data_IF_735404933680
#
_entry.id   IF_735404933680
#
_cell.length_a   1.000
_cell.length_b   1.000
_cell.length_c   1.000
_cell.angle_alpha   90.00
_cell.angle_beta   90.00
_cell.angle_gamma   90.00
#
_symmetry.space_group_name_H-M   'P 1'
#
loop_
_entity.id
_entity.type
_entity.pdbx_description
1 polymer ?
#
# COMPACT_ATOMS: atom_id res chain seq x y z
N UNK A 1 7.65 -32.54 -11.97
CA UNK A 1 7.98 -31.04 -10.99
C UNK A 1 7.33 -30.90 -9.83
N UNK A 2 7.97 -30.59 -8.77
CA UNK A 2 7.02 -30.17 -7.40
C UNK A 2 6.56 -28.90 -7.62
N UNK A 3 5.05 -29.10 -8.11
CA UNK A 3 4.29 -27.92 -7.95
C UNK A 3 3.43 -28.26 -6.12
N UNK A 4 3.67 -27.20 -5.50
CA UNK A 4 2.71 -26.99 -4.37
C UNK A 4 3.06 -25.43 -4.20
N UNK A 5 1.93 -25.12 -3.11
CA UNK A 5 1.33 -23.69 -2.36
C UNK A 5 2.82 -23.12 -1.50
N UNK A 6 3.21 -24.19 -0.51
CA UNK A 6 5.00 -23.49 -0.43
C UNK A 6 5.93 -23.10 -1.44
N UNK A 7 6.22 -23.59 -2.31
CA UNK A 7 7.41 -23.53 -3.64
C UNK A 7 6.70 -22.60 -3.71
N UNK A 8 5.62 -21.88 -4.18
CA UNK A 8 5.29 -20.55 -5.42
C UNK A 8 5.09 -19.78 -4.20
N UNK A 9 5.29 -19.81 -2.65
CA UNK A 9 5.00 -18.87 -2.23
C UNK A 9 7.10 -18.44 -1.80
N UNK A 10 7.67 -19.77 -1.42
CA UNK A 10 9.00 -19.04 -1.53
C UNK A 10 10.00 -18.74 -2.54
N UNK A 11 9.50 -19.16 -3.59
CA UNK A 11 9.73 -17.90 -5.10
C UNK A 11 9.87 -16.75 -5.06
N UNK A 12 8.85 -16.33 -4.06
CA UNK A 12 7.96 -14.92 -3.71
C UNK A 12 9.61 -14.04 -3.10
N UNK A 13 10.39 -15.03 -2.43
CA UNK A 13 11.52 -14.45 -1.56
C UNK A 13 12.61 -14.18 -2.13
N UNK A 14 13.06 -12.78 -2.11
CA UNK A 14 14.38 -12.66 -2.12
C UNK A 14 15.83 -13.11 -1.85
N UNK A 15 16.75 -13.42 -2.25
CA UNK A 15 17.99 -14.08 -1.88
C UNK A 15 18.00 -13.74 -0.08
N UNK A 16 17.70 -12.70 0.27
CA UNK A 16 18.33 -12.50 1.59
C UNK A 16 17.02 -12.77 2.93
N UNK A 17 15.87 -12.34 2.18
CA UNK A 17 14.46 -13.36 2.85
C UNK A 17 14.71 -14.86 2.63
N UNK A 18 15.60 -15.53 1.64
CA UNK A 18 15.63 -16.98 1.98
C UNK A 18 16.46 -17.38 2.32
N UNK A 19 17.65 -16.84 2.70
CA UNK A 19 18.26 -17.01 3.88
C UNK A 19 18.21 -16.66 5.00
N UNK A 20 17.04 -15.66 5.67
CA UNK A 20 16.80 -15.42 6.59
C UNK A 20 15.69 -16.99 7.32
N UNK A 21 14.89 -17.00 6.36
CA UNK A 21 13.79 -18.19 6.29
C UNK A 21 14.23 -19.48 6.94
N UNK A 22 16.04 -19.62 6.01
CA UNK A 22 16.30 -20.86 6.85
C UNK A 22 17.32 -20.80 7.97
N UNK A 23 17.56 -19.55 8.58
CA UNK A 23 18.19 -19.57 10.07
C UNK A 23 16.78 -19.60 10.95
N UNK A 24 15.60 -19.20 10.77
CA UNK A 24 13.95 -19.11 10.89
C UNK A 24 13.60 -20.56 11.22
N UNK A 25 13.98 -21.64 10.38
CA UNK A 25 13.42 -22.90 10.24
C UNK A 25 14.85 -23.55 11.33
N UNK A 26 16.21 -23.33 11.36
CA UNK A 26 16.63 -23.62 11.80
C UNK A 26 16.67 -23.29 14.26
N UNK A 27 16.11 -22.47 14.16
CA UNK A 27 15.57 -21.91 15.17
C UNK A 27 14.44 -23.26 15.86
N UNK A 28 14.84 -23.96 17.16
CA UNK A 28 13.95 -24.80 18.02
C UNK A 28 12.75 -24.35 18.48
N UNK A 29 12.72 -23.06 18.52
CA UNK A 29 11.72 -22.01 18.78
C UNK A 29 10.64 -22.24 18.16
N UNK A 30 11.06 -21.90 16.98
CA UNK A 30 9.67 -21.77 15.71
C UNK A 30 9.37 -22.99 15.20
N UNK A 31 10.68 -24.13 15.11
CA UNK A 31 10.68 -25.76 14.23
C UNK A 31 11.42 -26.84 15.15
N UNK A 32 10.73 -27.33 15.47
CA UNK A 32 10.70 -28.77 16.22
C UNK A 32 11.09 -30.17 15.24
N UNK A 33 10.69 -29.57 14.14
CA UNK A 33 10.90 -31.24 13.14
C UNK A 33 12.33 -30.66 12.22
N UNK A 34 13.36 -31.65 12.85
CA UNK A 34 14.84 -31.80 12.07
C UNK A 34 14.35 -32.10 10.75
N UNK A 35 13.53 -32.43 10.16
CA UNK A 35 13.28 -32.57 8.85
C UNK A 35 12.72 -31.54 7.83
N UNK A 36 12.03 -30.55 8.78
CA UNK A 36 11.78 -29.47 7.80
C UNK A 36 13.19 -28.88 7.46
N UNK A 37 14.34 -28.70 8.61
CA UNK A 37 15.86 -28.19 8.18
C UNK A 37 16.45 -29.22 7.10
N UNK A 38 16.28 -30.61 7.10
CA UNK A 38 16.91 -31.25 5.53
C UNK A 38 15.72 -31.09 4.45
N UNK A 39 14.82 -31.10 4.64
CA UNK A 39 13.95 -30.13 3.06
C UNK A 39 14.40 -28.61 2.72
N UNK A 40 14.22 -27.93 3.80
CA UNK A 40 15.24 -26.19 3.32
C UNK A 40 16.99 -26.86 2.89
N UNK A 41 17.50 -27.39 3.48
CA UNK A 41 18.92 -27.70 2.61
C UNK A 41 18.82 -28.38 1.41
N UNK A 42 17.57 -29.19 0.90
CA UNK A 42 17.49 -29.53 -0.70
C UNK A 42 17.10 -28.52 -1.08
N UNK A 43 15.63 -27.75 -0.86
CA UNK A 43 15.11 -26.20 -1.46
C UNK A 43 16.86 -25.79 -1.87
N UNK A 44 17.21 -25.17 -0.52
CA UNK A 44 18.75 -24.78 -1.32
C UNK A 44 19.09 -24.91 -2.82
N UNK A 45 18.86 -25.97 -2.73
CA UNK A 45 20.19 -26.73 -3.91
C UNK A 45 19.26 -26.09 -5.69
N UNK A 46 18.20 -25.71 -5.47
CA UNK A 46 16.99 -25.66 -6.57
C UNK A 46 16.52 -24.21 -6.48
N UNK A 47 16.73 -22.66 -5.63
CA UNK A 47 16.41 -22.02 -5.64
C UNK A 47 17.33 -21.14 -6.35
N UNK A 48 16.82 -20.08 -7.37
CA UNK A 48 15.48 -19.29 -7.04
C UNK A 48 14.48 -20.17 -7.53
N UNK A 49 14.46 -20.98 -9.18
CA UNK A 49 13.95 -20.92 -9.92
C UNK A 49 13.19 -22.58 -9.54
N UNK A 50 13.39 -23.55 -9.34
CA UNK A 50 12.87 -24.66 -8.86
C UNK A 50 12.73 -25.45 -10.25
N UNK A 51 13.29 -25.11 -11.30
CA UNK A 51 12.93 -25.72 -12.59
C UNK A 51 14.05 -26.98 -13.34
N UNK A 52 14.52 -27.65 -11.83
CA UNK A 52 15.13 -29.46 -12.20
C UNK A 52 14.27 -30.04 -12.30
N UNK A 53 14.64 -31.04 -13.21
CA UNK A 53 14.04 -32.53 -13.51
C UNK A 53 13.84 -33.30 -12.60
N UNK A 54 14.90 -32.69 -11.61
CA UNK A 54 15.48 -33.98 -10.15
C UNK A 54 14.62 -32.98 -9.02
N UNK A 55 13.71 -32.11 -9.23
CA UNK A 55 12.71 -31.25 -8.48
C UNK A 55 11.50 -32.08 -8.59
N UNK A 56 11.10 -33.34 -8.26
CA UNK A 56 10.05 -33.84 -7.93
C UNK A 56 9.99 -34.24 -6.62
N UNK A 57 8.72 -34.79 -6.25
CA UNK A 57 8.14 -35.16 -4.80
C UNK A 57 8.86 -36.69 -4.43
N UNK A 58 9.13 -37.39 -5.15
CA UNK A 58 9.55 -38.92 -4.93
C UNK A 58 10.93 -38.52 -4.57
N UNK A 59 12.00 -37.83 -5.65
CA UNK A 59 13.38 -37.48 -5.58
C UNK A 59 13.36 -36.98 -4.63
N UNK A 60 12.90 -35.71 -3.95
CA UNK A 60 12.67 -35.18 -2.84
C UNK A 60 13.18 -35.89 -1.68
N UNK A 61 12.16 -37.11 -1.82
CA UNK A 61 11.28 -37.76 -0.44
C UNK A 61 12.44 -38.87 -0.27
N UNK A 62 13.08 -39.39 -1.57
CA UNK A 62 14.37 -40.00 -1.26
C UNK A 62 15.64 -39.56 -0.73
N UNK A 63 15.59 -38.54 -0.74
CA UNK A 63 16.71 -37.43 -0.60
C UNK A 63 16.51 -37.58 1.06
N UNK A 64 15.14 -37.19 1.35
CA UNK A 64 14.79 -37.11 3.10
C UNK A 64 15.03 -38.56 3.94
N UNK A 65 14.32 -39.75 2.89
CA UNK A 65 14.54 -40.75 4.10
C UNK A 65 14.93 -41.93 2.89
N UNK A 66 16.22 -41.87 2.86
CA UNK A 66 17.24 -42.84 1.58
C UNK A 66 16.33 -44.03 2.38
N UNK A 67 16.19 -44.82 1.48
CA UNK A 67 16.00 -46.12 1.66
C UNK A 67 14.32 -46.39 1.75
N UNK A 68 13.54 -45.50 2.15
CA UNK A 68 12.21 -45.61 2.04
C UNK A 68 11.36 -45.56 1.12
N UNK A 69 10.01 -46.51 0.56
CA UNK A 69 9.30 -46.32 -0.20
C UNK A 69 8.52 -44.91 -0.13
N UNK A 70 8.40 -44.37 -0.91
CA UNK A 70 7.84 -42.90 -1.22
C UNK A 70 6.75 -43.24 -0.66
N UNK A 71 5.89 -41.74 0.26
CA UNK A 71 4.95 -42.25 1.24
C UNK A 71 4.32 -40.71 1.04
N UNK A 72 3.10 -40.65 -0.32
CA UNK A 72 2.42 -39.36 0.01
C UNK A 72 2.06 -38.48 0.74
N UNK A 73 1.42 -39.00 1.88
CA UNK A 73 0.85 -38.10 3.17
C UNK A 73 1.82 -37.74 3.88
N UNK A 74 3.08 -38.64 4.17
CA UNK A 74 4.50 -38.27 4.84
C UNK A 74 4.51 -36.61 4.30
N UNK A 75 5.07 -36.68 2.47
CA UNK A 75 5.47 -35.68 1.44
C UNK A 75 4.65 -34.62 2.18
N UNK A 76 2.81 -34.92 1.51
CA UNK A 76 2.24 -33.91 1.97
C UNK A 76 2.05 -32.85 3.06
N UNK A 77 2.44 -33.76 4.23
CA UNK A 77 2.71 -33.21 5.86
C UNK A 77 3.56 -32.19 5.72
N UNK A 78 5.46 -32.70 5.28
CA UNK A 78 5.97 -31.70 5.16
C UNK A 78 5.94 -30.50 4.44
N UNK A 79 5.16 -30.73 3.07
CA UNK A 79 5.51 -29.29 2.25
C UNK A 79 3.98 -28.71 3.09
N UNK A 80 2.98 -29.17 3.97
CA UNK A 80 2.05 -28.54 4.54
C UNK A 80 2.49 -27.50 5.89
N UNK A 81 3.24 -28.55 6.97
CA UNK A 81 4.35 -28.15 7.85
C UNK A 81 5.21 -26.85 7.19
N UNK A 82 5.81 -27.14 5.78
CA UNK A 82 7.11 -26.25 5.60
C UNK A 82 5.99 -24.54 5.15
N UNK A 83 5.08 -24.91 4.41
CA UNK A 83 4.13 -23.92 4.63
C UNK A 83 3.89 -22.87 5.50
N UNK A 84 3.29 -23.65 6.39
CA UNK A 84 3.06 -23.03 8.41
C UNK A 84 4.17 -22.10 8.38
N UNK A 85 5.46 -23.07 8.63
CA UNK A 85 6.70 -22.38 8.94
C UNK A 85 7.03 -20.52 7.76
N UNK A 86 6.55 -21.04 6.75
CA UNK A 86 6.87 -19.83 5.98
C UNK A 86 5.89 -18.62 6.10
N UNK A 87 4.48 -19.17 6.86
CA UNK A 87 3.91 -18.00 6.60
C UNK A 87 4.64 -16.99 8.12
N UNK A 88 4.88 -18.34 9.38
CA UNK A 88 4.87 -17.46 10.42
C UNK A 88 6.49 -17.00 10.34
N UNK A 89 7.32 -17.33 9.23
CA UNK A 89 8.41 -16.62 9.09
C UNK A 89 8.16 -15.08 8.81
N UNK A 90 6.98 -15.27 7.74
CA UNK A 90 6.74 -13.77 7.27
C UNK A 90 5.85 -12.42 8.37
N UNK A 91 5.19 -13.41 9.04
CA UNK A 91 5.20 -12.45 10.63
C UNK A 91 5.87 -12.11 10.76
N UNK A 92 6.66 -12.60 11.46
CA UNK A 92 7.74 -12.40 12.69
C UNK A 92 8.88 -11.33 11.36
N UNK A 93 8.98 -11.47 10.10
CA UNK A 93 9.51 -10.76 9.09
C UNK A 93 8.57 -9.47 9.18
N UNK A 94 7.73 -9.69 9.22
CA UNK A 94 6.89 -7.66 8.71
C UNK A 94 6.89 -7.51 9.96
N UNK A 95 7.07 -8.12 11.21
CA UNK A 95 6.52 -7.52 12.44
C UNK A 95 8.57 -6.70 12.98
N UNK A 96 9.43 -7.10 12.37
CA UNK A 96 11.13 -6.40 12.14
C UNK A 96 10.67 -5.60 11.55
N UNK A 97 9.93 -5.11 9.86
CA UNK A 97 10.43 -4.57 9.04
C UNK A 97 9.67 -3.21 10.19
N UNK A 98 8.51 -3.12 10.49
CA UNK A 98 7.94 -2.19 10.86
C UNK A 98 7.99 -1.85 12.71
N UNK A 99 9.78 -1.14 12.63
CA UNK A 99 10.42 -0.46 13.77
C UNK A 99 9.32 -0.26 15.09
N UNK A 100 7.96 0.58 14.68
CA UNK A 100 7.55 1.03 15.79
C UNK A 100 6.66 0.19 16.34
N UNK A 101 5.53 -0.93 15.49
CA UNK A 101 4.68 -1.79 16.20
C UNK A 101 5.70 -3.15 17.02
N UNK A 102 7.19 -3.31 16.22
CA UNK A 102 7.62 -4.21 16.74
C UNK A 102 8.16 -3.39 18.32
N UNK A 103 8.55 -2.37 18.22
CA UNK A 103 8.74 -1.47 19.69
C UNK A 103 7.75 -1.21 20.46
N UNK A 104 6.59 -0.97 20.07
CA UNK A 104 5.54 -0.87 20.73
C UNK A 104 4.98 -1.97 21.37
N UNK A 105 4.66 -3.74 20.98
CA UNK A 105 4.87 -4.43 21.30
C UNK A 105 5.98 -5.17 22.74
N UNK A 106 7.27 -4.63 22.42
CA UNK A 106 7.84 -4.30 23.60
C UNK A 106 7.48 -3.70 25.02
N UNK A 107 6.95 -2.55 24.66
CA UNK A 107 6.75 -1.28 25.33
C UNK A 107 5.55 -1.85 26.17
N UNK A 108 4.50 -2.86 25.80
CA UNK A 108 3.23 -2.79 26.22
C UNK A 108 3.00 -4.56 27.15
N UNK A 109 4.58 -5.49 26.08
CA UNK A 109 4.47 -6.35 27.27
C UNK A 109 5.76 -6.06 28.91
N UNK A 110 6.43 -5.57 28.66
CA UNK A 110 7.19 -4.54 29.62
C UNK A 110 6.15 -4.04 31.00
N UNK A 111 5.18 -3.37 30.04
CA UNK A 111 4.00 -2.88 31.42
C UNK A 111 2.92 -3.74 31.58
N UNK A 112 2.90 -4.77 31.07
CA UNK A 112 2.14 -5.69 31.45
C UNK A 112 3.03 -7.01 32.57
N UNK A 113 4.26 -6.65 32.12
CA UNK A 113 5.41 -7.04 33.37
C UNK A 113 5.74 -6.70 34.86
N UNK A 114 5.18 -5.13 34.58
CA UNK A 114 5.41 -3.86 35.63
C UNK A 114 7.00 -3.56 35.50
N UNK A 115 7.50 -3.75 34.75
CA UNK A 115 8.81 -3.61 34.09
C UNK A 115 8.92 -1.55 33.96
N UNK A 116 8.28 -1.17 34.56
CA UNK A 116 8.40 0.26 34.97
C UNK A 116 9.62 1.10 33.79
N UNK A 117 10.70 1.35 34.46
CA UNK A 117 11.76 2.09 33.86
C UNK A 117 11.91 1.38 32.01
N UNK A 118 11.65 0.56 32.39
CA UNK A 118 12.03 -0.27 31.05
C UNK A 118 11.05 0.02 29.94
N UNK A 119 9.93 0.44 30.40
CA UNK A 119 8.57 0.61 29.78
C UNK A 119 8.45 2.16 29.63
N UNK A 120 8.62 3.21 30.22
CA UNK A 120 9.20 4.58 29.92
C UNK A 120 10.58 4.63 28.77
N UNK A 121 11.38 4.24 29.04
CA UNK A 121 12.22 4.04 27.88
C UNK A 121 11.83 3.81 26.76
N UNK A 122 11.13 2.49 26.14
CA UNK A 122 10.65 2.14 25.25
C UNK A 122 9.83 3.48 24.78
N UNK A 123 8.82 3.88 25.41
CA UNK A 123 7.66 4.55 25.15
C UNK A 123 8.23 5.99 24.94
N UNK A 124 9.25 6.39 25.74
CA UNK A 124 9.92 7.80 25.18
C UNK A 124 10.53 7.44 23.88
N UNK A 125 11.28 6.43 23.41
CA UNK A 125 12.07 5.87 22.38
C UNK A 125 10.77 6.35 20.70
N UNK A 126 9.57 5.06 21.14
CA UNK A 126 8.85 5.56 20.07
C UNK A 126 7.96 6.49 19.96
N UNK A 127 7.66 8.04 21.03
CA UNK A 127 7.17 9.13 20.66
C UNK A 127 8.16 9.76 19.94
N UNK A 128 9.55 9.89 20.09
CA UNK A 128 11.16 10.18 19.70
C UNK A 128 10.68 10.01 18.23
N UNK A 129 10.48 9.05 17.37
CA UNK A 129 10.52 8.44 16.58
C UNK A 129 9.19 8.58 15.72
N UNK A 130 8.11 8.98 16.40
CA UNK A 130 6.53 9.39 16.17
C UNK A 130 7.08 11.31 15.96
N UNK A 131 7.44 11.69 16.70
CA UNK A 131 7.72 13.23 16.78
C UNK A 131 8.37 13.90 15.45
N UNK A 132 9.14 13.21 15.01
CA UNK A 132 10.62 13.03 13.70
C UNK A 132 9.75 13.00 12.79
N UNK A 133 8.68 11.78 12.43
CA UNK A 133 7.72 11.41 11.56
C UNK A 133 7.27 12.76 10.96
N UNK A 134 7.74 12.78 9.65
CA UNK A 134 6.62 13.62 8.51
C UNK A 134 5.51 12.93 7.63
N UNK A 135 6.11 12.11 7.92
CA UNK A 135 4.29 11.99 6.76
C UNK A 135 2.98 11.55 8.10
N UNK A 136 1.87 12.33 8.06
CA UNK A 136 1.34 12.31 9.51
C UNK A 136 -0.05 11.38 8.75
N UNK A 137 -0.41 10.74 8.36
CA UNK A 137 -1.13 9.82 8.16
C UNK A 137 -2.21 9.20 8.62
N UNK A 138 -3.10 8.08 8.50
CA UNK A 138 -3.63 7.87 9.68
C UNK A 138 -3.24 6.07 10.28
N UNK A 139 -2.14 6.20 9.58
CA UNK A 139 -1.40 4.91 10.42
C UNK A 139 -0.71 5.95 11.55
N UNK A 140 -0.24 6.52 11.25
CA UNK A 140 0.29 7.69 12.15
C UNK A 140 -0.28 8.30 13.22
N UNK A 141 -1.53 8.22 12.82
CA UNK A 141 -2.10 9.06 13.87
C UNK A 141 -2.39 7.51 14.99
N UNK A 142 -2.97 6.53 14.24
CA UNK A 142 -3.23 5.05 15.01
C UNK A 142 -2.32 4.96 15.83
N UNK A 143 -0.80 4.63 15.56
CA UNK A 143 0.05 4.57 16.37
C UNK A 143 0.48 5.27 17.57
N UNK A 144 0.46 6.69 17.22
CA UNK A 144 -0.26 7.50 18.74
C UNK A 144 -1.00 7.37 19.32
N UNK A 145 -2.12 6.85 19.07
CA UNK A 145 -2.88 6.12 19.57
C UNK A 145 -3.11 5.23 20.18
N UNK A 146 -1.83 3.98 19.60
CA UNK A 146 -1.91 2.95 20.71
C UNK A 146 -0.63 3.52 21.43
N UNK A 147 0.15 4.36 21.38
CA UNK A 147 1.35 4.75 22.76
C UNK A 147 0.55 5.50 23.70
N UNK A 148 -0.47 6.65 23.38
CA UNK A 148 -1.19 7.15 24.05
C UNK A 148 -2.07 6.51 25.15
N UNK A 149 -2.32 5.05 24.72
CA UNK A 149 -3.64 4.53 25.50
C UNK A 149 -2.92 3.35 26.20
N UNK A 150 -1.09 2.96 25.67
CA UNK A 150 -0.43 2.61 26.80
C UNK A 150 0.07 3.34 27.70
N UNK A 151 0.53 4.60 27.89
CA UNK A 151 0.59 5.48 28.55
C UNK A 151 -0.33 5.74 29.55
N UNK A 152 -1.72 5.80 29.32
CA UNK A 152 -3.02 5.65 29.85
C UNK A 152 -2.50 4.68 31.16
N UNK A 153 -2.79 3.48 30.30
CA UNK A 153 -2.68 1.88 31.25
C UNK A 153 -1.49 1.78 32.43
N UNK A 154 -0.43 2.28 31.78
CA UNK A 154 0.75 2.39 32.83
C UNK A 154 0.32 3.59 33.67
N UNK A 155 0.13 4.85 33.18
CA UNK A 155 -0.26 5.79 34.30
C UNK A 155 -1.49 5.61 35.84
N UNK A 156 -2.61 5.13 34.67
CA UNK A 156 -3.59 4.28 35.73
C UNK A 156 -3.36 3.40 37.08
N UNK A 157 -1.95 2.93 36.30
CA UNK A 157 -1.71 1.58 37.65
C UNK A 157 -0.56 2.09 38.65
N UNK A 158 0.25 3.44 38.16
CA UNK A 158 1.12 3.87 38.80
C UNK A 158 0.47 4.75 40.06
N UNK A 159 -0.52 5.56 39.58
CA UNK A 159 -1.48 6.17 40.54
C UNK A 159 -2.22 5.67 41.26
N UNK A 160 -2.35 5.79 42.71
CA UNK A 160 -3.15 5.42 43.29
C UNK A 160 -4.90 5.63 43.37
N UNK A 161 -5.06 6.60 42.56
CA UNK A 161 -6.00 7.34 42.07
C UNK A 161 -7.08 7.03 40.91
N UNK A 162 -8.00 6.62 40.47
CA UNK A 162 -8.49 6.08 39.68
C UNK A 162 -8.66 7.56 38.94
N UNK A 163 -8.58 8.71 38.95
CA UNK A 163 -8.33 9.85 38.23
C UNK A 163 -7.38 9.70 37.06
N UNK A 164 -7.51 9.28 36.03
CA UNK A 164 -6.73 9.65 34.41
C UNK A 164 -6.68 10.78 34.44
N UNK A 165 -5.19 11.34 33.76
CA UNK A 165 -5.04 12.91 33.27
C UNK A 165 -5.93 13.15 32.27
N UNK A 166 -6.90 14.11 32.24
CA UNK A 166 -7.55 14.37 31.36
C UNK A 166 -6.59 14.60 29.87
N UNK A 167 -5.76 15.38 30.21
CA UNK A 167 -4.78 15.75 28.98
C UNK A 167 -4.34 14.22 28.20
N UNK A 168 -4.38 13.35 28.82
CA UNK A 168 -3.84 11.64 28.09
C UNK A 168 -4.88 11.40 27.32
N UNK A 169 -6.19 11.43 28.04
CA UNK A 169 -7.46 11.11 27.48
C UNK A 169 -8.02 11.76 26.28
N UNK A 170 -7.50 12.77 26.28
CA UNK A 170 -7.75 13.80 25.12
C UNK A 170 -6.98 13.52 23.88
N UNK A 171 -5.98 13.46 24.42
CA UNK A 171 -4.88 12.90 23.28
C UNK A 171 -5.04 11.24 22.60
N UNK A 172 -5.75 10.52 23.49
CA UNK A 172 -5.90 9.19 23.18
C UNK A 172 -7.11 9.08 22.28
N UNK A 173 -8.25 10.18 22.75
CA UNK A 173 -9.75 10.43 22.10
C UNK A 173 -9.15 11.00 20.34
N UNK A 174 -8.38 11.85 20.83
CA UNK A 174 -7.85 12.78 19.23
C UNK A 174 -7.27 11.96 18.09
N UNK A 175 -5.73 11.18 18.84
CA UNK A 175 -5.71 10.40 17.74
C UNK A 175 -6.53 9.21 17.43
N UNK A 176 -7.25 8.57 17.94
CA UNK A 176 -8.21 7.45 17.00
C UNK A 176 -8.91 8.18 16.53
N UNK A 177 -9.14 9.30 16.24
CA UNK A 177 -11.04 10.03 15.48
C UNK A 177 -10.20 10.53 14.82
N UNK A 178 -8.53 11.25 14.31
CA UNK A 178 -7.85 11.41 13.02
C UNK A 178 -7.76 10.09 12.73
N UNK A 179 -7.17 9.47 13.01
CA UNK A 179 -6.98 7.62 12.19
C UNK A 179 -8.67 7.48 11.68
N UNK A 180 -9.33 7.47 12.38
CA UNK A 180 -10.82 7.12 12.03
C UNK A 180 -11.31 7.69 10.90
N UNK A 181 -11.19 9.41 11.32
CA UNK A 181 -11.73 10.33 10.17
C UNK A 181 -10.57 10.73 8.74
N UNK A 182 -9.58 10.30 8.74
CA UNK A 182 -9.06 10.29 7.45
C UNK A 182 -9.63 8.80 6.89
N UNK A 183 -9.25 7.60 7.35
CA UNK A 183 -9.61 6.34 6.91
C UNK A 183 -11.12 6.60 5.70
N UNK A 184 -11.59 6.97 7.01
CA UNK A 184 -13.43 6.88 6.19
C UNK A 184 -13.37 8.13 5.05
N UNK A 185 -12.46 8.84 5.47
CA UNK A 185 -12.31 10.08 3.89
C UNK A 185 -11.88 9.25 2.83
N UNK A 186 -10.75 8.54 2.91
CA UNK A 186 -9.71 7.46 2.33
C UNK A 186 -10.91 7.07 1.67
N UNK A 187 -11.67 6.03 2.34
CA UNK A 187 -12.85 5.06 1.71
C UNK A 187 -13.71 5.46 0.99
N UNK A 188 -14.43 6.42 1.41
CA UNK A 188 -15.49 7.32 0.53
C UNK A 188 -15.03 7.87 -0.56
N UNK A 189 -13.79 8.52 -0.76
CA UNK A 189 -13.29 8.66 -1.88
C UNK A 189 -13.10 8.05 -2.90
N UNK A 190 -12.58 6.46 -2.49
CA UNK A 190 -12.83 5.47 -3.33
C UNK A 190 -13.56 4.78 -3.71
N UNK A 191 -14.76 4.72 -3.08
CA UNK A 191 -16.29 4.55 -3.28
C UNK A 191 -16.86 5.19 -4.12
N UNK A 192 -17.13 6.97 -3.97
CA UNK A 192 -17.29 7.51 -4.68
C UNK A 192 -16.51 8.07 -6.29
N UNK A 193 -15.19 7.29 -6.20
CA UNK A 193 -14.72 7.01 -7.63
C UNK A 193 -15.05 6.12 -8.42
N UNK A 194 -15.39 5.13 -7.90
CA UNK A 194 -15.52 3.45 -8.39
C UNK A 194 -17.06 3.42 -8.39
N UNK A 195 -18.08 3.95 -7.48
CA UNK A 195 -19.52 3.37 -7.81
C UNK A 195 -20.15 4.39 -9.22
N UNK A 196 -19.18 5.44 -10.24
CA UNK A 196 -19.59 5.52 -11.12
C UNK A 196 -19.43 4.88 -12.24
N UNK A 197 -18.62 3.57 -11.99
CA UNK A 197 -18.56 3.03 -13.18
C UNK A 197 -18.87 1.25 -12.37
N UNK A 198 -19.50 0.61 -11.42
CA UNK A 198 -19.36 -0.42 -11.07
C UNK A 198 -20.56 -0.98 -10.32
N UNK A 199 -20.85 0.24 -9.38
CA UNK A 199 -21.92 -0.51 -8.24
C UNK A 199 -23.00 0.09 -7.54
N UNK A 200 -24.01 0.55 -7.21
CA UNK A 200 -25.08 1.42 -6.40
C UNK A 200 -24.42 1.01 -4.94
N UNK A 201 -23.49 1.43 -4.08
CA UNK A 201 -23.07 1.25 -2.87
C UNK A 201 -23.81 2.74 -2.12
N UNK A 202 -24.92 2.07 -0.86
CA UNK A 202 -25.30 3.18 -0.10
C UNK A 202 -24.69 3.41 0.70
N UNK A 203 -24.21 4.81 0.93
CA UNK A 203 -22.93 5.14 1.92
C UNK A 203 -23.42 5.63 2.90
N UNK A 204 -23.02 5.29 4.52
CA UNK A 204 -23.48 5.89 5.77
C UNK A 204 -23.52 6.91 5.80
N UNK A 205 -24.40 8.14 5.35
CA UNK A 205 -24.65 9.41 4.72
C UNK A 205 -24.43 10.04 6.23
N UNK A 206 -25.09 9.53 7.57
CA UNK A 206 -25.00 10.24 8.34
C UNK A 206 -23.61 10.40 9.29
N UNK A 207 -22.99 9.48 9.15
CA UNK A 207 -21.76 9.20 9.27
C UNK A 207 -21.18 9.78 8.66
N UNK A 208 -20.84 10.43 7.89
CA UNK A 208 -20.21 10.98 6.79
C UNK A 208 -20.44 12.92 6.88
N UNK A 209 -21.81 12.71 6.83
CA UNK A 209 -22.40 14.22 7.29
C UNK A 209 -21.59 14.83 8.81
N UNK A 210 -21.78 13.76 9.02
CA UNK A 210 -21.46 14.41 11.14
C UNK A 210 -19.65 14.28 10.94
N UNK A 211 -18.93 13.53 10.19
CA UNK A 211 -17.71 13.53 9.66
C UNK A 211 -17.20 15.46 9.03
N UNK A 212 -18.08 15.50 8.12
CA UNK A 212 -17.96 16.67 7.10
C UNK A 212 -18.45 17.82 8.12
N UNK A 213 -19.42 17.63 8.66
CA UNK A 213 -19.61 19.30 10.37
C UNK A 213 -18.46 18.99 11.02
N UNK A 214 -18.24 17.75 11.25
CA UNK A 214 -16.52 17.92 12.55
C UNK A 214 -15.84 18.73 12.07
N UNK A 215 -15.20 18.50 10.62
CA UNK A 215 -14.33 19.01 10.07
C UNK A 215 -14.32 20.63 9.75
N UNK A 216 -15.45 20.88 9.23
CA UNK A 216 -15.93 22.14 9.15
C UNK A 216 -15.21 23.08 9.84
N UNK A 217 -16.13 22.45 11.03
CA UNK A 217 -16.32 23.57 12.21
C UNK A 217 -14.59 23.42 12.90
N UNK A 218 -14.04 22.52 13.04
CA UNK A 218 -12.57 22.28 13.62
C UNK A 218 -11.12 22.37 12.62
N UNK A 219 -11.75 23.00 11.30
CA UNK A 219 -10.60 23.06 10.16
C UNK A 219 -9.16 23.38 10.91
N UNK A 220 -9.31 24.33 11.95
CA UNK A 220 -7.96 25.24 11.85
C UNK A 220 -7.03 23.85 12.92
N UNK A 221 -8.28 23.26 13.80
CA UNK A 221 -7.01 22.17 14.99
C UNK A 221 -6.90 21.04 13.85
N UNK A 222 -7.01 20.51 12.46
CA UNK A 222 -7.02 19.47 11.64
C UNK A 222 -5.66 19.74 10.29
N UNK A 223 -4.81 20.77 10.99
CA UNK A 223 -4.08 21.05 9.78
C UNK A 223 -3.26 19.71 9.32
N UNK A 224 -3.29 18.50 9.58
CA UNK A 224 -2.12 18.09 8.85
C UNK A 224 -2.42 17.56 7.46
N UNK A 225 -2.01 17.70 6.91
CA UNK A 225 -1.28 17.89 5.53
C UNK A 225 -2.44 16.42 4.78
N UNK A 226 -2.21 15.49 5.38
CA UNK A 226 -3.56 14.02 4.98
C UNK A 226 -4.57 14.52 5.54
N UNK A 227 -5.13 15.21 6.20
CA UNK A 227 -6.39 15.49 6.61
C UNK A 227 -6.97 16.74 5.83
N UNK A 228 -6.19 17.39 4.80
CA UNK A 228 -6.88 18.59 4.13
C UNK A 228 -6.25 18.08 2.47
N UNK A 229 -6.03 17.21 2.24
CA UNK A 229 -5.75 16.34 1.16
C UNK A 229 -7.00 15.87 1.14
N UNK A 230 -7.49 15.34 1.89
CA UNK A 230 -8.76 14.05 2.08
C UNK A 230 -10.29 15.18 2.39
N UNK A 231 -9.87 16.23 2.73
CA UNK A 231 -10.61 17.00 3.08
C UNK A 231 -10.92 17.63 1.79
N UNK A 232 -10.33 17.85 1.14
CA UNK A 232 -10.54 18.86 -0.48
C UNK A 232 -10.96 17.94 -1.48
N UNK A 233 -10.54 16.69 -1.19
CA UNK A 233 -10.89 15.52 -2.26
C UNK A 233 -12.53 14.98 -2.12
N UNK A 234 -12.82 14.74 -0.41
CA UNK A 234 -14.38 14.78 -0.35
C UNK A 234 -15.21 15.91 -1.13
N UNK A 235 -14.51 17.10 -0.40
CA UNK A 235 -15.59 18.59 -1.43
C UNK A 235 -15.58 18.62 -3.02
N UNK A 236 -14.43 18.05 -3.06
CA UNK A 236 -14.29 18.08 -4.78
C UNK A 236 -15.46 17.22 -5.20
N UNK A 237 -15.41 16.14 -4.18
CA UNK A 237 -16.48 15.23 -5.22
C UNK A 237 -18.11 15.11 -4.70
N UNK A 238 -17.94 15.96 -3.53
CA UNK A 238 -20.01 16.47 -3.12
C UNK A 238 -19.92 17.54 -3.54
N UNK A 239 -19.60 18.67 -4.23
CA UNK A 239 -19.50 19.96 -4.92
C UNK A 239 -18.94 20.14 -5.62
N UNK A 240 -19.07 19.29 -6.88
CA UNK A 240 -18.51 19.06 -8.33
C UNK A 240 -18.17 20.16 -9.06
N UNK A 241 -19.32 20.77 -8.99
CA UNK A 241 -19.94 22.56 -9.61
C UNK A 241 -18.21 23.74 -9.25
N UNK A 242 -18.05 23.60 -7.67
CA UNK A 242 -17.12 24.16 -7.06
C UNK A 242 -15.56 24.26 -7.65
N UNK A 243 -15.51 24.75 -8.70
CA UNK A 243 -13.84 24.38 -9.38
C UNK A 243 -12.60 24.15 -7.94
N UNK A 244 -13.29 25.73 -6.96
CA UNK A 244 -11.97 25.60 -5.83
C UNK A 244 -11.51 24.78 -5.19
N UNK A 245 -12.26 23.83 -5.10
CA UNK A 245 -11.73 22.87 -4.33
C UNK A 245 -10.73 21.88 -5.18
N UNK A 246 -10.82 21.89 -6.37
CA UNK A 246 -9.83 21.17 -7.43
C UNK A 246 -8.77 21.72 -7.67
N UNK A 247 -8.31 23.21 -7.31
CA UNK A 247 -7.22 24.04 -7.65
C UNK A 247 -6.63 24.28 -6.49
N UNK A 248 -7.43 24.13 -5.15
CA UNK A 248 -6.94 24.32 -3.98
C UNK A 248 -6.16 22.42 -3.54
N UNK A 249 -6.85 21.57 -3.66
CA UNK A 249 -6.38 20.09 -3.88
C UNK A 249 -4.79 19.86 -4.49
N UNK A 250 -4.95 20.59 -6.03
CA UNK A 250 -3.80 20.35 -6.61
C UNK A 250 -2.64 21.29 -6.46
N UNK A 251 -2.60 22.38 -5.55
CA UNK A 251 -1.72 23.65 -4.82
C UNK A 251 -1.20 22.84 -3.89
N UNK A 252 -2.12 22.56 -2.93
CA UNK A 252 -1.43 21.58 -1.87
C UNK A 252 -0.81 20.45 -2.34
N UNK A 253 -1.57 19.20 -3.31
CA UNK A 253 -0.43 18.65 -3.82
C UNK A 253 0.88 18.42 -4.35
N UNK A 254 0.83 19.68 -4.74
CA UNK A 254 2.18 20.09 -5.17
C UNK A 254 3.49 20.62 -4.15
N UNK A 255 2.81 21.55 -3.51
CA UNK A 255 3.68 21.99 -2.27
C UNK A 255 3.78 20.52 -0.80
N UNK A 256 3.31 20.32 -0.64
CA UNK A 256 3.01 19.09 0.16
C UNK A 256 3.09 17.57 -0.17
N UNK A 257 3.98 17.53 -1.48
CA UNK A 257 3.93 16.63 -2.45
C UNK A 257 4.89 15.36 -1.08
N UNK A 258 6.15 15.98 -0.93
CA UNK A 258 6.76 14.58 0.08
C UNK A 258 5.99 14.64 1.89
N UNK A 259 5.35 14.86 2.17
CA UNK A 259 4.48 15.38 3.34
C UNK A 259 3.81 13.93 3.45
N UNK A 260 3.35 13.46 1.92
CA UNK A 260 1.91 12.27 1.76
C UNK A 260 2.88 10.79 1.70
N UNK A 261 2.18 10.05 2.18
CA UNK A 261 2.54 8.53 2.09
C UNK A 261 2.21 8.17 0.38
N UNK A 262 3.22 7.04 -0.12
CA UNK A 262 2.87 6.56 -1.51
C UNK A 262 1.63 6.42 -1.77
N UNK A 263 0.51 5.90 -0.87
CA UNK A 263 -0.76 5.49 -0.99
C UNK A 263 -1.54 6.55 -1.30
N UNK A 264 -1.28 7.81 -0.44
CA UNK A 264 -2.27 9.29 -0.83
C UNK A 264 -1.53 9.32 -1.99
N UNK A 265 -0.48 9.66 -2.51
CA UNK A 265 -0.20 10.46 -3.76
C UNK A 265 -0.64 9.66 -4.83
N UNK A 266 -0.79 8.03 -5.07
CA UNK A 266 -1.38 7.67 -6.16
C UNK A 266 -2.67 7.95 -6.17
N UNK A 267 -3.64 7.93 -4.59
CA UNK A 267 -4.66 8.35 -4.62
C UNK A 267 -4.95 9.42 -5.07
N UNK A 268 -4.29 10.68 -4.87
CA UNK A 268 -4.44 11.92 -4.95
C UNK A 268 -4.70 12.35 -6.68
N UNK A 269 -3.39 11.77 -7.44
CA UNK A 269 -3.16 11.64 -8.70
C UNK A 269 -4.71 11.04 -9.68
N UNK A 270 -5.08 10.31 -8.98
CA UNK A 270 -6.43 8.95 -9.79
C UNK A 270 -7.53 10.37 -9.29
N UNK A 271 -7.65 10.75 -8.44
CA UNK A 271 -8.94 11.81 -8.27
C UNK A 271 -9.05 12.99 -9.19
N UNK A 272 -7.87 13.33 -9.08
CA UNK A 272 -7.42 14.59 -9.93
C UNK A 272 -7.37 14.47 -11.34
N UNK A 273 -6.99 13.63 -11.94
CA UNK A 273 -7.23 13.05 -13.50
C UNK A 273 -9.06 12.91 -13.74
N UNK A 274 -9.21 11.78 -12.37
CA UNK A 274 -10.74 12.19 -12.81
C UNK A 274 -11.61 12.98 -13.10
N UNK A 275 -11.39 13.84 -11.68
CA UNK A 275 -12.20 15.18 -11.88
C UNK A 275 -12.17 15.83 -13.05
N UNK A 276 -10.62 16.11 -13.59
CA UNK A 276 -10.19 16.65 -15.07
C UNK A 276 -11.26 15.84 -16.32
N UNK A 277 -11.06 14.67 -16.21
CA UNK A 277 -11.89 13.90 -16.89
C UNK A 277 -13.36 13.82 -16.63
N UNK A 278 -13.66 14.11 -16.22
CA UNK A 278 -15.48 14.67 -15.85
C UNK A 278 -15.79 16.25 -16.11
N UNK A 279 -14.95 17.10 -16.30
CA UNK A 279 -14.94 18.02 -16.85
C UNK A 279 -15.04 17.97 -18.18
N UNK A 280 -13.99 17.46 -18.85
CA UNK A 280 -13.96 17.65 -20.10
C UNK A 280 -14.89 16.55 -21.08
N UNK A 281 -15.50 15.86 -20.36
CA UNK A 281 -16.98 14.86 -20.82
C UNK A 281 -17.90 15.89 -20.46
N UNK A 282 -17.98 17.21 -19.80
CA UNK A 282 -19.05 18.09 -19.29
C UNK A 282 -19.14 19.12 -20.72
N UNK A 283 -17.78 19.18 -21.14
CA UNK A 283 -17.33 19.80 -22.67
C UNK A 283 -16.57 21.57 -22.21
N UNK A 284 -16.00 21.17 -20.73
CA UNK A 284 -15.12 22.14 -20.21
C UNK A 284 -13.32 21.62 -20.63
N UNK A 285 -13.24 22.06 -21.65
CA UNK A 285 -11.67 21.77 -22.73
C UNK A 285 -10.64 22.39 -22.17
N UNK A 286 -10.57 23.32 -20.93
CA UNK A 286 -9.53 24.18 -20.17
C UNK A 286 -8.99 23.24 -18.77
N UNK A 287 -10.42 21.71 -18.85
CA UNK A 287 -9.20 20.76 -18.22
C UNK A 287 -8.36 20.05 -18.95
N UNK A 288 -8.33 20.13 -20.02
CA UNK A 288 -7.15 18.55 -20.79
C UNK A 288 -6.06 19.02 -20.22
N UNK A 289 -5.38 20.74 -20.08
CA UNK A 289 -4.33 20.81 -19.93
C UNK A 289 -3.86 20.40 -18.83
N UNK A 290 -4.94 20.69 -18.04
CA UNK A 290 -4.85 20.24 -16.38
C UNK A 290 -4.33 18.71 -16.37
N UNK A 291 -5.17 17.92 -16.94
CA UNK A 291 -5.30 16.36 -16.96
C UNK A 291 -3.82 15.96 -17.88
N UNK A 292 -3.48 16.57 -18.70
CA UNK A 292 -2.22 15.80 -19.03
C UNK A 292 -0.97 16.29 -18.04
N UNK A 293 -0.86 17.62 -17.80
CA UNK A 293 0.15 17.75 -16.47
C UNK A 293 -0.18 16.93 -15.82
N UNK A 294 -0.95 16.72 -15.33
CA UNK A 294 -1.07 15.53 -14.13
C UNK A 294 -0.52 14.38 -14.07
N UNK A 295 -0.73 13.72 -15.39
CA UNK A 295 -0.27 12.41 -15.94
C UNK A 295 1.19 12.74 -16.28
N UNK A 296 1.46 13.79 -16.74
CA UNK A 296 3.49 13.99 -16.75
C UNK A 296 3.77 13.77 -15.49
N UNK A 297 3.06 14.82 -14.60
CA UNK A 297 3.75 14.86 -13.17
C UNK A 297 3.64 12.98 -12.54
N UNK A 298 2.62 13.00 -12.80
CA UNK A 298 2.53 11.13 -11.99
C UNK A 298 4.15 9.98 -13.02
N UNK A 299 4.17 10.02 -14.25
CA UNK A 299 4.81 9.93 -14.83
C UNK A 299 6.42 9.85 -14.10
N UNK A 300 6.73 11.48 -14.04
CA UNK A 300 7.85 11.50 -13.61
C UNK A 300 7.96 11.00 -12.05
N UNK A 301 7.15 11.00 -11.26
CA UNK A 301 7.38 10.49 -9.75
C UNK A 301 7.14 9.35 -9.93
N UNK A 302 6.87 8.08 -11.14
CA UNK A 302 7.02 6.72 -10.92
C UNK A 302 5.35 6.14 -10.54
N UNK A 303 4.89 7.28 -10.05
CA UNK A 303 3.40 6.46 -9.22
C UNK A 303 2.17 5.64 -10.13
N UNK A 304 2.74 5.92 -11.62
CA UNK A 304 1.62 4.92 -12.62
C UNK A 304 2.05 3.68 -12.38
N UNK A 305 2.83 3.47 -12.05
CA UNK A 305 3.92 1.92 -11.98
C UNK A 305 2.35 1.14 -10.58
N UNK A 306 1.42 0.32 -10.99
CA UNK A 306 0.75 -0.35 -10.01
C UNK A 306 1.84 -1.01 -9.24
N UNK A 307 0.59 -2.21 -8.61
CA UNK A 307 1.56 -3.05 -7.14
C UNK A 307 2.34 -3.92 -7.80
N UNK A 308 2.02 -4.15 -9.20
CA UNK A 308 2.78 -5.40 -10.42
C UNK A 308 3.88 -4.88 -10.63
N UNK A 309 4.14 -3.58 -10.16
CA UNK A 309 5.51 -2.67 -11.15
C UNK A 309 5.09 -2.80 -12.21
N UNK A 310 4.15 -2.43 -12.93
CA UNK A 310 3.45 -2.44 -14.49
C UNK A 310 2.81 -1.09 -14.41
N UNK A 311 3.17 -0.40 -16.06
CA UNK A 311 2.29 0.30 -16.27
C UNK A 311 0.26 -0.14 -16.92
N UNK A 312 -0.73 0.39 -15.86
CA UNK A 312 -1.81 -0.15 -16.58
C UNK A 312 -1.74 0.48 -17.82
N UNK A 313 -2.16 -0.38 -19.04
CA UNK A 313 -2.75 -0.43 -20.62
C UNK A 313 -3.99 0.67 -20.29
N UNK A 314 -4.76 1.07 -19.33
CA UNK A 314 -5.94 2.27 -19.60
C UNK A 314 -5.14 3.13 -19.32
N UNK A 315 -4.11 3.78 -18.71
CA UNK A 315 -3.82 4.49 -17.67
C UNK A 315 -2.30 5.10 -19.31
N UNK A 316 -1.83 4.02 -19.91
CA UNK A 316 -1.24 4.52 -20.99
C UNK A 316 -1.86 5.01 -21.74
N UNK A 317 -3.14 4.65 -22.89
CA UNK A 317 -4.16 5.02 -23.26
C UNK A 317 -4.60 6.24 -23.23
N UNK A 318 -4.45 6.55 -21.54
CA UNK A 318 -5.60 7.88 -21.39
C UNK A 318 -4.69 9.12 -22.01
N UNK A 319 -3.02 8.70 -21.03
CA UNK A 319 -2.14 9.30 -21.50
C UNK A 319 -1.92 9.67 -22.92
N UNK A 320 -2.04 8.80 -23.97
CA UNK A 320 -1.87 8.91 -25.31
C UNK A 320 -3.06 9.86 -26.06
N UNK A 321 -4.14 9.57 -25.51
CA UNK A 321 -5.32 10.18 -26.09
C UNK A 321 -5.55 11.42 -25.25
N UNK A 322 -5.15 11.67 -24.41
CA UNK A 322 -5.17 13.13 -23.68
C UNK A 322 -4.02 14.13 -23.47
N UNK A 323 -2.86 13.49 -24.75
CA UNK A 323 -1.89 14.27 -24.50
C UNK A 323 -1.94 14.99 -25.96
N UNK A 324 -2.72 13.85 -26.93
CA UNK A 324 -3.04 13.94 -28.44
C UNK A 324 -3.97 15.31 -28.73
N UNK A 325 -5.11 15.52 -27.99
CA UNK A 325 -6.16 16.29 -27.73
C UNK A 325 -5.57 17.73 -26.88
N UNK A 326 -4.69 17.54 -26.39
CA UNK A 326 -3.88 18.75 -25.59
C UNK A 326 -3.13 19.30 -25.91
N UNK A 327 -3.05 18.73 -27.76
CA UNK A 327 -1.90 19.35 -28.98
C UNK A 327 -0.16 18.80 -28.81
N UNK A 328 0.08 17.78 -27.82
CA UNK A 328 1.51 17.47 -27.05
C UNK A 328 1.81 16.33 -28.08
N UNK A 329 1.81 16.49 -29.45
CA UNK A 329 1.75 15.06 -30.52
C UNK A 329 3.22 14.87 -30.22
N UNK A 330 3.89 15.74 -30.17
CA UNK A 330 5.80 15.45 -30.39
C UNK A 330 5.71 14.47 -29.01
N UNK A 331 5.65 15.14 -27.74
CA UNK A 331 5.85 14.25 -26.69
C UNK A 331 4.73 13.20 -26.52
N UNK A 332 4.33 13.02 -26.94
CA UNK A 332 3.23 11.39 -27.20
C UNK A 332 3.73 10.28 -28.08
N UNK A 333 4.45 11.24 -29.28
CA UNK A 333 5.45 10.08 -29.81
C UNK A 333 6.40 9.20 -28.96
N UNK A 334 6.84 10.50 -28.26
CA UNK A 334 8.18 9.85 -27.57
C UNK A 334 7.78 9.24 -26.43
N UNK A 335 6.57 9.48 -25.63
CA UNK A 335 6.27 8.57 -24.65
C UNK A 335 5.76 7.15 -25.27
N UNK A 336 5.22 6.66 -26.43
CA UNK A 336 5.14 5.76 -26.78
C UNK A 336 6.15 4.80 -27.32
N UNK A 337 7.51 5.66 -27.47
CA UNK A 337 8.44 4.64 -27.76
C UNK A 337 9.23 4.64 -26.94
N UNK A 338 9.33 5.46 -25.37
CA UNK A 338 9.64 5.18 -24.46
C UNK A 338 9.27 4.29 -23.18
N UNK A 339 8.05 4.29 -23.43
CA UNK A 339 7.24 3.79 -22.31
C UNK A 339 6.55 2.23 -22.05
N UNK A 340 7.18 1.69 -23.98
CA UNK A 340 5.99 0.92 -24.57
C UNK A 340 6.62 -0.38 -23.30
N UNK A 341 7.77 -0.79 -23.03
CA UNK A 341 7.87 -2.15 -22.21
C UNK A 341 7.59 -2.40 -20.95
N UNK A 342 7.27 -0.85 -20.56
CA UNK A 342 6.46 -0.68 -18.76
C UNK A 342 5.32 -1.35 -18.87
N UNK A 343 4.36 -1.46 -20.24
CA UNK A 343 3.48 -2.12 -20.34
C UNK A 343 2.95 -3.97 -19.75
N UNK A 344 2.42 -4.36 -19.09
CA UNK A 344 2.14 -5.85 -18.87
C UNK A 344 2.22 -6.83 -20.49
N UNK A 345 2.86 -7.59 -20.55
CA UNK A 345 3.14 -8.19 -21.43
C UNK A 345 1.83 -8.86 -22.38
N UNK A 346 0.68 -9.31 -21.27
CA UNK A 346 -0.77 -9.46 -21.74
C UNK A 346 -1.35 -8.43 -22.80
N UNK A 347 -0.77 -7.37 -22.15
CA UNK A 347 -2.06 -6.30 -23.15
C UNK A 347 -0.93 -5.32 -23.98
N UNK A 348 0.44 -5.62 -23.95
CA UNK A 348 1.66 -4.83 -24.34
C UNK A 348 1.23 -3.81 -26.07
N UNK A 349 1.20 -5.23 -26.94
CA UNK A 349 1.31 -5.17 -28.01
C UNK A 349 -0.14 -4.97 -28.90
N UNK A 350 -1.74 -4.91 -28.28
CA UNK A 350 -2.37 -4.54 -28.74
C UNK A 350 -2.85 -3.03 -28.41
N UNK A 351 -2.01 -2.52 -27.12
CA UNK A 351 -2.36 -1.49 -26.56
C UNK A 351 -1.59 -0.22 -27.31
N UNK A 352 -0.20 -1.16 -27.81
CA UNK A 352 0.76 0.24 -28.84
C UNK A 352 0.07 0.21 -30.05
N UNK A 353 -0.94 -0.88 -30.56
CA UNK A 353 -1.02 -1.30 -31.64
C UNK A 353 -1.49 0.20 -31.85
N UNK A 354 -2.86 -0.22 -31.00
CA UNK A 354 -4.18 0.88 -30.68
C UNK A 354 -3.54 2.40 -30.88
N UNK A 355 -2.49 2.62 -30.18
CA UNK A 355 -1.80 3.98 -29.50
C UNK A 355 -1.01 4.60 -30.93
N UNK A 356 -0.41 3.77 -31.17
CA UNK A 356 -0.18 4.16 -33.01
C UNK A 356 -0.83 4.41 -34.02
N UNK A 357 -1.79 3.46 -34.38
CA UNK A 357 -2.71 3.72 -34.92
C UNK A 357 -3.67 5.58 -34.62
N UNK A 358 -3.64 5.63 -33.82
CA UNK A 358 -4.73 6.82 -32.90
C UNK A 358 -3.62 8.13 -33.33
N UNK A 359 -2.14 7.87 -32.91
CA UNK A 359 -1.08 8.82 -32.97
C UNK A 359 -1.15 9.23 -34.66
N UNK A 360 -1.10 8.00 -35.93
CA UNK A 360 -0.69 8.71 -36.70
C UNK A 360 -2.26 9.06 -37.20
N UNK A 361 -3.12 8.39 -37.36
CA UNK A 361 -4.60 9.28 -37.61
C UNK A 361 -4.55 10.85 -37.14
N UNK A 362 -4.35 11.22 -35.76
CA UNK A 362 -3.84 12.15 -35.70
C UNK A 362 -3.19 12.99 -36.23
N UNK A 363 -2.17 12.60 -36.50
CA UNK A 363 -1.22 13.44 -37.81
C UNK A 363 -1.70 13.38 -39.06
N UNK A 364 -2.85 12.81 -39.30
CA UNK A 364 -3.25 12.78 -40.90
C UNK A 364 -2.40 11.83 -41.58
N UNK A 365 -1.91 10.97 -40.98
CA UNK A 365 -1.26 10.14 -41.50
C UNK A 365 -1.61 8.49 -41.66
N UNK A 366 -2.52 8.85 -42.64
CA UNK A 366 -3.65 7.41 -42.69
C UNK A 366 -3.39 6.37 -43.56
N UNK A 367 -1.94 6.52 -44.19
CA UNK A 367 -1.35 5.04 -44.29
C UNK A 367 -0.62 4.11 -43.44
N UNK A 368 -0.38 4.58 -41.99
CA UNK A 368 0.09 4.23 -41.34
C UNK A 368 -0.82 4.13 -39.99
N UNK A 369 -2.11 4.46 -39.99
CA UNK A 369 -3.12 3.99 -39.21
C UNK A 369 -4.21 2.68 -38.80
#
# INVERSE_FOLDING_TARGET
>A
MMAGKVIELIKTFNGEEFKKFGLFIRSPYFNKEKIQVKFYDILKKYYPDFNSRNFEKEKIFSKLYPGKKYNYGVMRNILSTSLTLAGDFLSVHRLQKDGIQYRYNIAAELNARRQNKLYEREASYIDDILQNEIIKDAEFFYKKFLLANENRRFNTRQKSSLVTDEKVLHEVSENLALSFMINMLRIHTYIANTNKYMYHYEQNKGLMDGIENHLISNFDKYKSITSLVYYFNFFMLSKKEEEKYFFELRNLFREKYNELSDIDKRNTYTILANYCYTRINKGDLNFLSEQFNIYKQNIDTGYYRGEKGFMSHIFFINVVVTGLEAGEVKWVGNFIEKYNSELDSVNRDNTITFCRAFYCYWNKDYSRA
#
